data_IF_367441117983
#
_entry.id   IF_367441117983
#
_cell.length_a   1.000
_cell.length_b   1.000
_cell.length_c   1.000
_cell.angle_alpha   90.00
_cell.angle_beta   90.00
_cell.angle_gamma   90.00
#
_symmetry.space_group_name_H-M   'P 1'
#
loop_
_entity.id
_entity.type
_entity.pdbx_description
1 polymer ?
#
# COMPACT_ATOMS: atom_id res chain seq x y z
N UNK A 1 -21.81 2.02 5.37
CA UNK A 1 -21.15 3.47 5.42
C UNK A 1 -20.56 3.67 6.50
N UNK A 2 -19.05 3.49 6.48
CA UNK A 2 -18.34 3.45 7.55
C UNK A 2 -16.77 3.38 7.21
N UNK A 3 -15.88 3.93 8.42
CA UNK A 3 -14.69 4.00 8.31
C UNK A 3 -14.11 2.34 7.61
N UNK A 4 -12.98 2.40 6.96
CA UNK A 4 -12.42 1.28 6.36
C UNK A 4 -11.34 1.32 6.60
N UNK A 5 -10.15 0.03 6.12
CA UNK A 5 -8.66 0.19 5.61
C UNK A 5 -8.14 1.31 5.14
N UNK A 6 -8.91 1.36 3.63
CA UNK A 6 -8.38 2.34 2.91
C UNK A 6 -8.46 3.91 3.95
N UNK A 7 -9.80 4.35 4.80
CA UNK A 7 -9.81 5.26 5.27
C UNK A 7 -8.46 5.64 5.87
N UNK A 8 -8.14 4.74 7.25
CA UNK A 8 -6.81 4.45 8.00
C UNK A 8 -5.44 4.56 6.98
N UNK A 9 -5.67 4.07 6.07
CA UNK A 9 -4.56 4.23 5.10
C UNK A 9 -4.52 5.34 4.80
N UNK A 10 -5.71 6.30 4.21
CA UNK A 10 -5.92 7.46 3.69
C UNK A 10 -5.32 8.60 4.80
N UNK A 11 -6.33 8.43 6.00
CA UNK A 11 -6.03 9.34 6.99
C UNK A 11 -4.36 9.29 7.13
N UNK A 12 -3.56 8.28 7.13
CA UNK A 12 -2.06 8.08 7.13
C UNK A 12 -1.63 8.78 5.90
N UNK A 13 -1.91 8.89 5.17
CA UNK A 13 -1.27 9.11 3.72
C UNK A 13 -1.08 10.52 3.71
N UNK A 14 -2.50 11.40 3.98
CA UNK A 14 -2.88 13.19 3.99
C UNK A 14 -2.45 13.51 5.48
N UNK A 15 -2.24 12.82 6.67
CA UNK A 15 -2.26 13.09 8.03
C UNK A 15 -4.31 13.88 8.47
N UNK A 16 -4.80 13.75 7.25
CA UNK A 16 -6.05 13.78 8.19
C UNK A 16 -6.84 13.11 8.46
N UNK A 17 -7.31 13.08 9.86
CA UNK A 17 -7.46 12.29 10.41
C UNK A 17 -9.17 11.98 10.45
N UNK A 18 -9.53 11.37 9.21
CA UNK A 18 -10.79 10.99 8.55
C UNK A 18 -12.11 10.25 10.13
N UNK A 19 -11.55 9.68 10.74
CA UNK A 19 -12.01 8.82 11.62
C UNK A 19 -12.44 9.94 12.77
N UNK A 20 -11.45 10.81 13.37
CA UNK A 20 -11.85 11.83 14.13
C UNK A 20 -12.67 13.03 13.85
N UNK A 21 -12.49 13.27 12.38
CA UNK A 21 -13.67 14.29 11.72
C UNK A 21 -15.41 13.82 11.71
N UNK A 22 -15.12 12.46 11.44
CA UNK A 22 -16.19 11.95 10.74
C UNK A 22 -17.11 11.60 13.11
N UNK A 23 -16.58 11.21 13.51
CA UNK A 23 -17.47 11.65 15.03
C UNK A 23 -17.65 12.82 15.35
N UNK A 24 -17.03 13.63 15.08
CA UNK A 24 -17.29 15.28 15.17
C UNK A 24 -18.45 15.74 14.56
N UNK A 25 -18.67 15.62 12.62
CA UNK A 25 -19.74 15.65 12.41
C UNK A 25 -21.19 14.67 12.90
N UNK A 26 -20.58 13.61 13.44
CA UNK A 26 -21.73 12.57 14.04
C UNK A 26 -22.42 13.93 15.03
N UNK A 27 -22.12 13.90 15.78
CA UNK A 27 -22.85 15.07 17.02
C UNK A 27 -23.01 16.85 16.27
N UNK A 28 -22.78 16.69 15.17
CA UNK A 28 -23.81 17.76 14.43
C UNK A 28 -22.82 19.16 13.92
N UNK A 29 -21.27 18.78 13.90
CA UNK A 29 -20.39 19.59 13.82
C UNK A 29 -20.53 19.81 12.05
N UNK A 30 -20.10 20.95 11.25
CA UNK A 30 -20.09 20.92 10.20
C UNK A 30 -17.91 21.11 10.32
N UNK A 31 -17.81 20.92 8.45
CA UNK A 31 -15.89 20.37 8.39
C UNK A 31 -15.70 21.65 8.64
N UNK A 32 -16.39 23.23 8.01
CA UNK A 32 -15.96 24.39 8.34
C UNK A 32 -15.54 24.94 9.47
N UNK A 33 -16.44 24.29 10.51
CA UNK A 33 -16.43 24.60 12.39
C UNK A 33 -14.99 23.75 12.80
N UNK A 34 -14.24 22.87 12.14
CA UNK A 34 -13.23 21.98 12.95
C UNK A 34 -12.14 22.04 12.31
N UNK A 35 -11.50 22.70 12.82
CA UNK A 35 -9.58 22.83 12.86
C UNK A 35 -8.81 21.73 12.07
N UNK A 36 -8.31 22.25 11.02
CA UNK A 36 -7.01 21.37 10.72
C UNK A 36 -6.14 20.94 11.75
N UNK A 37 -6.64 19.57 12.18
CA UNK A 37 -5.16 19.08 13.61
C UNK A 37 -3.59 19.84 12.91
N UNK A 38 -3.28 19.47 11.46
CA UNK A 38 -1.76 19.88 10.95
C UNK A 38 -0.84 21.11 10.88
N UNK A 39 -1.90 21.93 10.28
CA UNK A 39 -1.86 23.09 10.10
C UNK A 39 -2.20 24.17 11.12
N UNK A 40 -3.48 23.87 12.10
CA UNK A 40 -4.16 24.83 12.80
C UNK A 40 -4.48 26.19 12.44
N UNK A 41 -4.77 26.21 11.25
CA UNK A 41 -4.77 27.77 10.44
C UNK A 41 -5.93 27.53 9.64
N UNK A 42 -6.05 25.99 9.20
CA UNK A 42 -7.29 26.05 7.85
C UNK A 42 -8.47 25.26 8.94
N UNK A 43 -9.57 25.37 8.11
CA UNK A 43 -10.59 24.25 8.28
C UNK A 43 -10.09 23.22 7.99
N UNK A 44 -11.23 22.12 8.37
CA UNK A 44 -11.17 20.56 7.62
C UNK A 44 -12.08 20.68 6.61
N UNK A 45 -12.70 21.71 5.99
CA UNK A 45 -13.31 22.00 4.54
C UNK A 45 -12.21 22.19 3.33
N UNK A 46 -11.53 21.04 3.42
CA UNK A 46 -10.37 20.73 2.20
C UNK A 46 -10.05 19.35 1.96
N UNK A 47 -9.37 19.93 0.56
CA UNK A 47 -8.73 18.73 0.36
C UNK A 47 -6.83 18.95 0.00
N UNK A 48 -6.33 17.63 0.66
CA UNK A 48 -5.16 17.66 0.92
C UNK A 48 -4.54 17.51 0.00
N UNK A 49 -2.96 18.21 -0.29
CA UNK A 49 -2.76 18.55 -1.67
C UNK A 49 -1.10 17.39 -1.02
N UNK A 50 -0.99 16.86 -1.81
CA UNK A 50 0.32 15.83 -1.68
C UNK A 50 1.44 15.88 -2.35
N UNK A 51 2.78 16.59 -1.53
CA UNK A 51 3.73 16.87 -2.43
C UNK A 51 4.90 15.49 -2.70
N UNK A 52 4.48 14.43 -2.47
CA UNK A 52 5.16 12.86 -2.08
C UNK A 52 3.95 11.91 -2.66
N UNK A 53 4.97 10.79 -3.15
CA UNK A 53 4.21 9.51 -3.71
C UNK A 53 4.08 8.15 -1.80
N UNK A 54 2.77 7.90 -1.79
CA UNK A 54 2.66 7.02 -0.70
C UNK A 54 2.14 5.96 -1.83
N UNK A 55 2.87 4.86 -0.99
CA UNK A 55 2.72 3.22 -1.77
C UNK A 55 2.08 2.14 -0.33
N UNK A 56 1.39 1.46 -0.62
CA UNK A 56 0.95 0.52 0.07
C UNK A 56 1.17 -0.76 -0.38
N UNK A 57 1.90 -2.05 0.19
CA UNK A 57 1.78 -3.37 -0.46
C UNK A 57 1.86 -4.23 1.19
N UNK A 58 0.81 -5.16 0.36
CA UNK A 58 0.34 -6.40 1.59
C UNK A 58 0.93 -7.62 2.14
N UNK A 59 1.22 -7.98 3.08
CA UNK A 59 1.85 -8.59 3.73
C UNK A 59 0.95 -9.80 3.57
N UNK A 60 1.55 -11.23 3.22
CA UNK A 60 0.73 -12.46 3.31
C UNK A 60 1.74 -13.80 3.60
N UNK A 61 1.04 -14.49 4.48
CA UNK A 61 1.93 -15.64 5.16
C UNK A 61 1.69 -16.72 5.00
N UNK A 62 1.57 -17.15 3.41
CA UNK A 62 1.30 -18.40 2.57
C UNK A 62 2.16 -19.39 3.13
N UNK A 63 3.77 -19.58 4.17
CA UNK A 63 4.09 -20.06 4.23
C UNK A 63 3.57 -20.60 5.93
N UNK A 64 2.93 -20.40 6.62
CA UNK A 64 2.19 -20.75 7.76
C UNK A 64 1.39 -21.72 6.75
N UNK A 65 0.60 -21.78 5.60
CA UNK A 65 -0.60 -22.09 5.18
C UNK A 65 0.22 -23.16 3.64
N UNK A 66 0.57 -24.17 3.98
CA UNK A 66 1.53 -24.90 2.60
C UNK A 66 0.10 -25.58 1.26
N UNK A 67 -0.68 -25.72 2.15
CA UNK A 67 -2.07 -26.43 1.46
C UNK A 67 -3.55 -25.22 0.41
N UNK A 68 -2.67 -24.18 1.23
CA UNK A 68 -3.76 -23.27 0.84
C UNK A 68 -3.12 -22.56 -0.78
N UNK A 69 -4.16 -22.24 -1.89
CA UNK A 69 -3.90 -21.66 -2.65
C UNK A 69 -3.34 -20.12 -2.86
N UNK A 70 -2.06 -20.20 -3.20
CA UNK A 70 -1.37 -19.15 -3.54
C UNK A 70 -1.92 -17.65 -4.66
N UNK A 71 -2.99 -18.31 -5.04
CA UNK A 71 -3.42 -17.15 -6.28
C UNK A 71 -4.57 -16.18 -5.64
N UNK A 72 -3.94 -15.11 -6.25
CA UNK A 72 -4.55 -13.57 -5.51
C UNK A 72 -5.65 -13.58 -6.50
N UNK A 73 -7.41 -13.48 -5.76
CA UNK A 73 -8.17 -13.24 -5.93
C UNK A 73 -9.07 -11.84 -5.52
N UNK A 74 -10.53 -12.22 -5.30
CA UNK A 74 -11.03 -10.68 -5.12
C UNK A 74 -11.00 -10.94 -3.33
N UNK A 75 -11.69 -12.35 -3.26
CA UNK A 75 -11.37 -12.31 -2.01
C UNK A 75 -9.73 -12.38 -0.90
N UNK A 76 -10.08 -11.42 -0.60
CA UNK A 76 -8.64 -11.55 0.52
C UNK A 76 -7.71 -12.44 1.31
N UNK A 77 -6.54 -12.87 1.24
CA UNK A 77 -5.76 -13.26 2.07
C UNK A 77 -4.61 -12.76 1.83
N UNK A 78 -4.46 -11.22 2.60
CA UNK A 78 -3.39 -10.76 3.07
C UNK A 78 -3.68 -11.01 4.73
N UNK A 79 -2.70 -10.77 6.09
CA UNK A 79 -2.75 -10.71 7.05
C UNK A 79 -2.18 -9.31 7.64
N UNK A 80 -1.72 -8.43 6.68
CA UNK A 80 -1.40 -7.38 7.00
C UNK A 80 -0.66 -6.49 6.03
N UNK A 81 0.24 -4.87 6.22
CA UNK A 81 0.29 -3.94 5.11
C UNK A 81 1.31 -3.22 5.81
N UNK A 82 2.35 -2.56 4.66
CA UNK A 82 3.28 -1.74 5.01
C UNK A 82 2.93 -0.55 4.23
N UNK A 83 3.16 0.74 4.50
CA UNK A 83 2.91 1.65 4.13
C UNK A 83 3.95 3.12 4.04
N UNK A 84 4.62 3.51 2.82
CA UNK A 84 5.69 3.90 2.79
C UNK A 84 5.74 5.39 1.79
N UNK A 85 6.07 6.44 2.30
CA UNK A 85 6.34 7.56 1.74
C UNK A 85 7.66 7.76 1.00
N UNK A 86 7.42 8.53 -0.27
CA UNK A 86 8.82 9.17 -1.20
C UNK A 86 8.62 10.17 -1.96
N UNK A 87 9.42 11.02 -2.23
CA UNK A 87 9.13 12.40 -3.05
C UNK A 87 8.98 11.47 -4.70
N UNK A 88 8.97 10.35 -4.99
CA UNK A 88 8.60 9.79 -6.28
C UNK A 88 8.30 8.25 -6.45
N UNK A 89 7.66 7.51 -6.92
CA UNK A 89 7.07 6.44 -7.11
C UNK A 89 8.07 5.15 -6.62
N UNK A 90 9.38 5.30 -7.27
CA UNK A 90 10.31 4.28 -7.56
C UNK A 90 11.07 4.42 -5.83
N UNK A 91 10.86 4.93 -5.19
CA UNK A 91 11.62 5.63 -3.73
C UNK A 91 10.73 4.88 -2.50
N UNK A 92 9.44 5.13 -3.11
CA UNK A 92 8.17 5.18 -2.09
C UNK A 92 8.27 3.26 -2.07
N UNK A 93 7.84 2.93 -3.53
CA UNK A 93 7.97 1.42 -3.61
C UNK A 93 8.45 0.82 -3.24
N UNK A 94 10.18 0.72 -3.28
CA UNK A 94 10.99 0.29 -2.70
C UNK A 94 11.53 0.16 -1.20
N UNK A 95 10.62 1.27 -0.87
CA UNK A 95 10.67 1.38 0.65
C UNK A 95 9.64 0.91 0.98
N UNK A 96 8.29 1.18 0.86
CA UNK A 96 7.21 -0.33 0.95
C UNK A 96 7.43 -1.78 0.94
N UNK A 97 8.57 -1.91 -0.27
CA UNK A 97 9.09 -3.62 -0.16
C UNK A 97 10.02 -4.19 0.83
N UNK A 98 10.78 -3.31 1.11
CA UNK A 98 11.80 -3.49 2.35
C UNK A 98 11.41 -3.68 3.87
N UNK A 99 10.35 -2.73 3.73
CA UNK A 99 9.20 -2.63 5.21
C UNK A 99 8.60 -3.71 5.42
N UNK A 100 8.18 -5.15 4.14
CA UNK A 100 7.60 -6.26 4.18
C UNK A 100 7.67 -6.98 5.53
N UNK A 101 8.95 -6.89 5.53
CA UNK A 101 9.74 -7.96 6.76
C UNK A 101 9.45 -9.28 6.25
N UNK A 102 9.90 -9.71 4.93
CA UNK A 102 9.89 -10.87 4.06
C UNK A 102 10.80 -11.25 3.28
N UNK A 103 12.01 -11.78 3.84
CA UNK A 103 12.84 -11.92 3.14
C UNK A 103 12.38 -12.05 1.55
N UNK A 104 13.15 -11.44 0.23
CA UNK A 104 12.88 -11.97 -0.87
C UNK A 104 12.02 -10.84 -1.53
N UNK A 105 11.44 -9.82 -0.65
CA UNK A 105 10.29 -9.34 -1.08
C UNK A 105 11.24 -7.62 -2.11
N UNK A 106 12.33 -7.41 -1.68
CA UNK A 106 13.32 -6.73 -2.45
C UNK A 106 13.55 -6.62 -3.81
N UNK A 107 13.76 -6.19 -4.75
CA UNK A 107 14.44 -6.64 -6.15
C UNK A 107 15.57 -6.85 -5.91
N UNK A 108 15.88 -8.09 -6.31
CA UNK A 108 17.16 -8.26 -6.82
C UNK A 108 17.89 -7.96 -7.91
N UNK A 109 18.90 -7.22 -8.41
CA UNK A 109 19.50 -6.97 -9.31
C UNK A 109 20.67 -7.77 -9.56
N UNK A 110 21.66 -8.31 -8.84
CA UNK A 110 22.60 -8.85 -8.60
C UNK A 110 22.24 -10.71 -9.70
N UNK A 111 21.49 -11.25 -9.07
CA UNK A 111 21.17 -12.68 -9.41
C UNK A 111 21.42 -12.45 -10.95
N UNK A 112 21.42 -13.87 -11.90
CA UNK A 112 21.25 -14.19 -13.54
C UNK A 112 19.75 -13.84 -13.56
N UNK A 113 19.29 -13.13 -14.86
CA UNK A 113 18.27 -13.16 -15.17
C UNK A 113 17.81 -14.08 -16.04
N UNK A 114 16.46 -14.52 -15.88
CA UNK A 114 15.94 -15.62 -16.47
C UNK A 114 15.49 -15.95 -17.81
N UNK A 115 14.44 -16.85 -18.12
CA UNK A 115 13.71 -16.92 -19.62
C UNK A 115 12.72 -15.34 -19.38
N UNK A 116 13.12 -14.74 -20.47
CA UNK A 116 11.70 -14.01 -20.47
C UNK A 116 10.37 -14.39 -20.70
N UNK A 117 10.20 -15.23 -21.87
CA UNK A 117 8.80 -15.52 -22.28
C UNK A 117 8.33 -16.49 -20.98
N UNK A 118 8.92 -17.37 -20.16
CA UNK A 118 8.98 -17.90 -19.38
C UNK A 118 8.20 -17.14 -17.72
N UNK A 119 9.31 -16.38 -17.52
CA UNK A 119 9.00 -15.21 -16.41
C UNK A 119 7.59 -14.51 -16.92
N UNK A 120 7.00 -13.77 -18.30
CA UNK A 120 6.09 -13.57 -18.32
C UNK A 120 4.57 -14.82 -18.05
N UNK A 121 5.14 -15.77 -18.18
CA UNK A 121 4.05 -16.57 -18.35
C UNK A 121 3.66 -17.25 -16.87
N UNK A 122 4.81 -17.22 -15.74
CA UNK A 122 4.46 -17.31 -14.50
C UNK A 122 3.81 -16.08 -13.93
N UNK A 123 4.15 -14.97 -14.21
CA UNK A 123 3.66 -13.58 -13.71
C UNK A 123 2.32 -13.92 -14.54
N UNK A 124 1.34 -14.35 -15.57
CA UNK A 124 0.01 -13.86 -15.54
C UNK A 124 -0.80 -14.61 -14.19
N UNK A 125 -0.16 -15.54 -13.27
CA UNK A 125 -0.94 -15.86 -12.30
C UNK A 125 -0.68 -14.64 -11.06
N UNK A 126 -1.56 -14.28 -10.32
CA UNK A 126 -1.55 -13.43 -9.58
C UNK A 126 -1.16 -14.15 -7.96
N UNK A 127 0.14 -13.43 -7.89
CA UNK A 127 0.63 -14.05 -6.47
C UNK A 127 1.52 -12.93 -5.43
N UNK A 128 1.72 -13.64 -4.45
CA UNK A 128 2.46 -12.21 -3.48
C UNK A 128 3.58 -12.11 -3.42
N UNK A 129 4.13 -12.76 -5.14
CA UNK A 129 5.65 -12.50 -5.41
C UNK A 129 6.17 -12.10 -6.86
N UNK A 130 4.85 -11.98 -7.21
CA UNK A 130 4.52 -11.25 -8.91
C UNK A 130 4.95 -10.09 -9.60
N UNK A 131 5.44 -9.10 -8.34
CA UNK A 131 5.98 -7.84 -9.35
C UNK A 131 7.34 -8.50 -8.47
N UNK A 132 8.10 -9.01 -7.97
CA UNK A 132 9.29 -9.52 -8.27
C UNK A 132 9.77 -10.61 -9.54
N UNK A 133 9.00 -10.99 -9.98
CA UNK A 133 8.92 -11.90 -11.25
C UNK A 133 8.91 -10.70 -12.06
N UNK A 134 7.71 -10.20 -12.41
CA UNK A 134 7.71 -8.64 -13.49
C UNK A 134 8.88 -8.24 -13.56
N UNK A 135 9.64 -8.15 -12.61
CA UNK A 135 11.01 -6.91 -12.43
C UNK A 135 12.20 -8.05 -13.11
N UNK A 136 11.76 -9.06 -12.54
CA UNK A 136 13.03 -10.01 -13.47
C UNK A 136 12.71 -10.30 -14.83
N UNK A 137 11.51 -10.22 -15.56
CA UNK A 137 10.91 -10.41 -17.11
C UNK A 137 11.32 -8.82 -17.37
N UNK A 138 11.36 -7.55 -16.99
CA UNK A 138 11.76 -6.45 -17.55
C UNK A 138 13.86 -6.77 -17.41
N UNK A 139 14.23 -7.43 -17.11
CA UNK A 139 15.40 -7.59 -16.79
C UNK A 139 16.34 -8.64 -17.54
N UNK A 140 15.20 -9.61 -18.11
CA UNK A 140 15.31 -10.44 -19.00
C UNK A 140 15.57 -9.97 -20.41
#
# INVERSE_FOLDING_TARGET
PRVSRSSALASKATGFPIAKIAAKLAVGYTLDEIPNDITEQTPASFEPTLDYVVVKAPRFAFEKFPSADSTLTTTMKSVGEAMAIGRNFTEAFQKALRSLEKKGSQFDFAGPTGDKDELLRVAERPTDGRVNTVMAAIRA
#
